data_IF_190447252405
#
_entry.id   IF_190447252405
#
_cell.length_a   1.000
_cell.length_b   1.000
_cell.length_c   1.000
_cell.angle_alpha   90.00
_cell.angle_beta   90.00
_cell.angle_gamma   90.00
#
_symmetry.space_group_name_H-M   'P 1'
#
loop_
_entity.id
_entity.type
_entity.pdbx_description
1 polymer ?
#
# COMPACT_ATOMS: atom_id res chain seq x y z
N UNK A 1 -13.86 70.76 -33.36
CA UNK A 1 -13.33 69.62 -34.03
C UNK A 1 -12.45 68.46 -33.64
N UNK A 2 -13.23 67.77 -33.63
CA UNK A 2 -13.01 66.38 -33.42
C UNK A 2 -11.27 66.17 -32.13
N UNK A 3 -11.62 65.01 -30.92
CA UNK A 3 -11.94 64.16 -30.81
C UNK A 3 -12.30 63.37 -29.51
N UNK A 4 -13.52 63.00 -29.05
CA UNK A 4 -13.38 61.49 -28.13
C UNK A 4 -13.29 61.88 -26.25
N UNK A 5 -14.16 61.50 -25.68
CA UNK A 5 -14.46 60.65 -25.01
C UNK A 5 -13.56 59.33 -24.50
N UNK A 6 -13.31 59.17 -23.49
CA UNK A 6 -13.16 57.82 -22.51
C UNK A 6 -12.03 58.17 -21.36
N UNK A 7 -12.47 58.69 -19.96
CA UNK A 7 -11.57 59.03 -19.05
C UNK A 7 -12.77 58.40 -17.20
N UNK A 8 -13.90 57.73 -17.69
CA UNK A 8 -14.26 56.93 -16.66
C UNK A 8 -14.74 55.26 -16.80
N UNK A 9 -13.35 54.62 -17.30
CA UNK A 9 -13.79 53.25 -16.99
C UNK A 9 -12.57 52.92 -16.33
N UNK A 10 -11.38 53.55 -16.05
CA UNK A 10 -10.19 53.18 -15.85
C UNK A 10 -9.74 53.14 -14.48
N UNK A 11 -10.67 52.79 -13.67
CA UNK A 11 -10.43 52.86 -12.06
C UNK A 11 -11.04 51.83 -11.16
N UNK A 12 -11.64 50.73 -11.63
CA UNK A 12 -12.00 49.67 -10.98
C UNK A 12 -11.58 48.66 -11.58
N UNK A 13 -10.84 48.31 -12.73
CA UNK A 13 -9.90 46.96 -13.11
C UNK A 13 -8.96 46.92 -12.53
N UNK A 14 -8.47 47.74 -11.61
CA UNK A 14 -7.30 47.68 -11.32
C UNK A 14 -7.03 46.64 -9.87
N UNK A 15 -8.35 46.07 -9.36
CA UNK A 15 -8.47 45.85 -8.03
C UNK A 15 -8.83 44.03 -8.27
N UNK A 16 -8.82 43.29 -9.03
CA UNK A 16 -9.42 42.00 -9.37
C UNK A 16 -8.09 41.11 -10.12
N UNK A 17 -6.64 41.50 -9.65
CA UNK A 17 -5.63 40.52 -10.43
C UNK A 17 -4.85 40.41 -8.91
N UNK A 18 -5.00 40.64 -7.72
CA UNK A 18 -4.35 40.89 -6.42
C UNK A 18 -4.58 39.74 -5.22
N UNK A 19 -4.64 38.70 -5.55
CA UNK A 19 -4.76 37.30 -4.64
C UNK A 19 -4.76 36.30 -5.18
N UNK A 20 -3.52 36.12 -5.53
CA UNK A 20 -2.28 34.72 -5.12
C UNK A 20 -1.09 34.90 -5.77
N UNK A 21 -0.31 35.98 -5.69
CA UNK A 21 0.77 36.47 -6.43
C UNK A 21 1.07 37.60 -5.56
N UNK A 22 1.31 38.13 -3.94
CA UNK A 22 1.45 38.88 -3.18
C UNK A 22 2.43 37.86 -2.34
N UNK A 23 3.95 38.07 -2.57
CA UNK A 23 4.78 37.12 -1.56
C UNK A 23 4.79 35.72 -2.64
N UNK A 24 5.37 35.65 -3.52
CA UNK A 24 6.61 35.09 -4.20
C UNK A 24 8.02 35.76 -3.17
N UNK A 25 8.59 34.80 -2.10
CA UNK A 25 9.95 35.22 -1.37
C UNK A 25 10.87 35.52 -2.45
N UNK A 26 11.13 36.71 -2.85
CA UNK A 26 12.06 37.05 -3.41
C UNK A 26 13.52 36.28 -3.30
N UNK A 27 13.94 35.17 -3.91
CA UNK A 27 15.12 34.72 -4.34
C UNK A 27 15.87 34.27 -2.31
N UNK A 28 15.27 33.98 -1.48
CA UNK A 28 15.99 34.09 -0.36
C UNK A 28 17.04 32.87 -0.46
N UNK A 29 17.82 33.23 -1.45
CA UNK A 29 19.19 32.02 -1.59
C UNK A 29 19.99 32.24 -0.79
N UNK A 30 20.24 31.73 0.63
CA UNK A 30 20.77 31.38 1.54
C UNK A 30 22.59 30.98 0.42
N UNK A 31 23.29 32.74 0.51
CA UNK A 31 24.69 32.72 -0.04
C UNK A 31 25.51 31.35 0.37
N UNK A 32 25.10 30.77 0.94
CA UNK A 32 25.86 29.82 1.60
C UNK A 32 25.69 27.78 1.20
N UNK A 33 24.41 27.90 0.41
CA UNK A 33 23.92 26.81 -0.29
C UNK A 33 22.95 27.00 -1.26
N UNK A 34 23.74 27.14 -2.43
CA UNK A 34 23.27 27.26 -3.88
C UNK A 34 22.61 25.74 -4.16
N UNK A 35 21.67 25.50 -5.36
CA UNK A 35 21.85 24.60 -6.33
C UNK A 35 22.82 24.16 -6.83
N UNK A 36 23.45 25.21 -7.20
CA UNK A 36 24.97 24.83 -8.07
C UNK A 36 26.20 24.59 -7.06
N UNK A 37 26.18 24.98 -6.06
CA UNK A 37 27.14 24.32 -4.75
C UNK A 37 27.11 23.10 -4.66
N UNK A 38 25.73 22.69 -4.63
CA UNK A 38 25.17 21.39 -4.15
C UNK A 38 25.62 20.52 -5.36
N UNK A 39 24.84 20.89 -6.55
CA UNK A 39 25.61 20.30 -7.84
C UNK A 39 27.01 19.80 -8.24
N UNK A 40 27.85 20.90 -7.69
CA UNK A 40 29.04 20.42 -8.36
C UNK A 40 29.83 20.05 -6.96
N UNK A 41 29.38 20.10 -6.05
CA UNK A 41 29.87 19.32 -4.44
C UNK A 41 29.84 17.33 -4.99
N UNK A 42 31.04 16.84 -4.34
CA UNK A 42 31.41 15.53 -4.93
C UNK A 42 30.77 14.75 -4.42
N UNK A 43 29.78 14.66 -3.78
CA UNK A 43 28.44 13.64 -3.42
C UNK A 43 27.43 13.75 -3.51
N UNK A 44 27.21 14.63 -4.56
CA UNK A 44 25.64 15.20 -4.93
C UNK A 44 24.44 14.12 -4.92
N UNK A 45 24.95 13.16 -5.67
CA UNK A 45 23.96 11.47 -6.19
C UNK A 45 23.26 11.14 -4.95
N UNK A 46 24.75 10.82 -3.93
CA UNK A 46 25.01 10.00 -2.84
C UNK A 46 23.83 10.62 -1.77
N UNK A 47 24.01 12.26 -1.44
CA UNK A 47 22.88 12.69 -0.94
C UNK A 47 21.15 13.03 -1.81
N UNK A 48 21.54 12.81 -2.45
CA UNK A 48 20.01 13.26 -3.16
C UNK A 48 18.94 11.62 -3.54
N UNK A 49 20.24 10.23 -3.54
CA UNK A 49 19.67 9.46 -3.40
C UNK A 49 18.58 8.86 -2.07
N UNK A 50 19.88 9.62 -0.59
CA UNK A 50 19.40 9.07 0.31
C UNK A 50 18.42 10.12 0.76
N UNK A 51 17.87 11.28 0.38
CA UNK A 51 16.86 12.17 0.40
C UNK A 51 15.12 11.63 -0.45
N UNK A 52 15.56 10.78 -1.61
CA UNK A 52 14.51 9.91 -2.34
C UNK A 52 14.21 8.65 -1.18
N UNK A 53 15.41 8.18 -0.68
CA UNK A 53 15.25 7.11 -0.12
C UNK A 53 14.50 7.41 1.02
N UNK A 54 14.25 8.30 1.57
CA UNK A 54 13.28 9.00 3.23
C UNK A 54 11.83 9.72 2.45
N UNK A 55 11.86 9.77 1.30
CA UNK A 55 10.65 10.34 0.39
C UNK A 55 9.87 8.88 0.33
N UNK A 56 10.55 8.16 -0.13
CA UNK A 56 10.07 6.55 -0.48
C UNK A 56 9.48 6.18 0.71
N UNK A 57 10.15 6.14 2.08
CA UNK A 57 9.96 6.08 3.40
C UNK A 57 8.55 6.30 3.93
N UNK A 58 8.48 8.04 3.50
CA UNK A 58 7.10 8.86 4.02
C UNK A 58 5.87 8.29 2.93
N UNK A 59 6.08 8.37 1.72
CA UNK A 59 5.11 8.06 0.92
C UNK A 59 4.57 6.40 1.21
N UNK A 60 5.51 5.38 1.69
CA UNK A 60 5.06 4.30 1.57
C UNK A 60 4.47 3.83 3.55
N UNK A 61 4.78 4.63 4.33
CA UNK A 61 4.38 4.87 5.37
C UNK A 61 2.81 5.65 5.30
N UNK A 62 2.63 6.43 4.62
CA UNK A 62 1.11 7.33 4.22
C UNK A 62 0.32 6.27 3.16
N UNK A 63 0.48 5.45 2.40
CA UNK A 63 -0.50 4.39 1.49
C UNK A 63 -0.32 3.22 2.29
N UNK A 64 0.44 2.85 3.37
CA UNK A 64 0.05 1.77 4.25
C UNK A 64 -1.18 2.12 5.31
N UNK A 65 -0.92 3.01 5.98
CA UNK A 65 -1.74 3.77 6.79
C UNK A 65 -3.38 4.22 6.13
N UNK A 66 -3.14 4.46 5.32
CA UNK A 66 -4.21 4.80 4.70
C UNK A 66 -5.39 3.50 4.03
N UNK A 67 -4.62 2.56 3.25
CA UNK A 67 -5.10 1.73 2.32
C UNK A 67 -4.97 0.82 3.38
N UNK A 68 -4.85 0.24 4.11
CA UNK A 68 -4.86 -0.19 5.57
C UNK A 68 -6.39 -0.12 6.32
N UNK A 69 -6.67 0.87 6.72
CA UNK A 69 -7.97 1.36 6.92
C UNK A 69 -9.11 1.68 5.60
N UNK A 70 -8.87 1.90 5.06
CA UNK A 70 -10.27 1.72 3.67
C UNK A 70 -10.13 0.40 3.45
N UNK A 71 -9.75 -0.47 4.20
CA UNK A 71 -9.87 -2.44 4.46
C UNK A 71 -10.67 -3.13 5.11
N UNK A 72 -11.17 -4.20 5.33
CA UNK A 72 -11.29 -5.06 5.77
C UNK A 72 -10.17 -5.85 7.20
N UNK A 73 -8.84 -5.19 6.71
CA UNK A 73 -8.17 -5.30 7.99
C UNK A 73 -8.17 -4.98 9.45
N UNK A 74 -8.35 -3.63 9.28
CA UNK A 74 -8.57 -2.91 10.37
C UNK A 74 -9.63 -1.88 10.54
N UNK A 75 -10.06 -1.54 12.06
CA UNK A 75 -11.09 -0.56 11.87
C UNK A 75 -10.10 0.44 12.50
N UNK A 76 -10.77 1.73 12.51
CA UNK A 76 -10.63 2.93 13.59
C UNK A 76 -11.32 2.83 14.64
N UNK A 77 -10.57 2.53 15.62
CA UNK A 77 -11.51 2.39 17.32
C UNK A 77 -11.40 3.53 17.94
N UNK A 78 -10.63 4.47 17.12
CA UNK A 78 -10.16 5.90 18.39
C UNK A 78 -9.60 7.33 17.67
N UNK A 79 -10.59 8.43 17.47
CA UNK A 79 -10.40 9.26 16.22
C UNK A 79 -9.11 10.34 16.14
N UNK A 80 -8.21 10.42 15.43
CA UNK A 80 -7.04 11.14 15.04
C UNK A 80 -7.20 11.52 13.25
N UNK A 81 -7.14 10.13 12.76
CA UNK A 81 -7.32 9.99 11.37
C UNK A 81 -8.70 10.22 10.72
N UNK A 82 -9.16 10.29 9.47
CA UNK A 82 -10.59 10.06 9.24
C UNK A 82 -11.39 9.09 9.07
N UNK A 83 -12.15 9.07 9.64
CA UNK A 83 -13.38 8.11 9.51
C UNK A 83 -14.11 7.83 8.53
N UNK A 84 -13.91 8.62 7.19
CA UNK A 84 -14.00 8.46 6.25
C UNK A 84 -13.73 7.15 5.17
N UNK A 85 -12.42 7.14 5.37
CA UNK A 85 -11.94 6.00 4.92
C UNK A 85 -12.64 4.33 5.17
N UNK A 86 -12.71 4.44 6.35
CA UNK A 86 -13.23 3.33 7.20
C UNK A 86 -14.71 3.05 6.79
N UNK A 87 -15.29 4.21 6.00
CA UNK A 87 -16.54 3.55 5.96
C UNK A 87 -17.26 3.99 4.35
N UNK A 88 -15.86 3.16 3.52
CA UNK A 88 -15.54 3.93 1.99
C UNK A 88 -15.81 5.50 1.65
N UNK A 89 -15.74 6.11 2.05
CA UNK A 89 -16.17 7.69 1.40
C UNK A 89 -14.77 8.08 1.50
N UNK A 90 -14.61 7.88 -0.29
CA UNK A 90 -13.22 9.10 -0.78
C UNK A 90 -13.53 10.11 -1.65
N UNK A 91 -13.37 11.28 -0.93
CA UNK A 91 -13.40 12.30 -2.20
C UNK A 91 -12.51 12.59 -2.25
N UNK A 92 -12.23 13.29 -3.44
CA UNK A 92 -11.28 14.18 -4.38
C UNK A 92 -10.86 15.26 -3.72
N UNK A 93 -11.15 15.64 -2.63
CA UNK A 93 -10.90 17.01 -2.45
C UNK A 93 -10.56 16.84 -0.30
N UNK A 94 -10.00 14.99 -0.10
CA UNK A 94 -9.97 14.80 1.23
C UNK A 94 -8.22 14.71 1.34
N UNK A 95 -7.43 15.22 2.01
CA UNK A 95 -5.83 15.93 2.29
C UNK A 95 -5.38 14.40 2.17
N UNK A 96 -5.85 13.49 2.82
CA UNK A 96 -5.56 12.11 2.60
C UNK A 96 -5.52 11.04 0.96
N UNK A 97 -6.30 11.67 0.53
CA UNK A 97 -6.28 11.46 -1.13
C UNK A 97 -4.90 12.29 -1.88
N UNK A 98 -4.79 13.35 -1.08
CA UNK A 98 -4.32 14.60 -1.82
C UNK A 98 -3.03 14.45 -1.18
N UNK A 99 -2.37 13.57 -0.10
CA UNK A 99 -1.51 13.79 0.43
C UNK A 99 -0.53 11.78 -0.37
N UNK A 100 -1.41 11.08 -0.55
CA UNK A 100 -0.93 10.12 -1.37
C UNK A 100 -0.64 10.47 -2.61
N UNK A 101 -1.31 11.20 -3.21
CA UNK A 101 -0.98 11.67 -4.91
C UNK A 101 0.35 12.63 -4.97
N UNK A 102 0.18 13.38 -3.99
CA UNK A 102 1.88 13.95 -3.75
C UNK A 102 3.00 13.42 -3.52
N UNK A 103 2.59 12.67 -2.76
CA UNK A 103 3.79 11.73 -2.47
C UNK A 103 3.92 10.62 -4.01
N UNK A 104 3.19 10.48 -4.80
CA UNK A 104 3.57 9.98 -6.04
C UNK A 104 4.11 10.83 -7.20
N UNK A 105 3.49 12.29 -7.14
CA UNK A 105 4.13 12.55 -7.58
C UNK A 105 5.71 12.79 -7.42
N UNK A 106 6.22 13.24 -6.11
CA UNK A 106 7.16 13.42 -5.42
C UNK A 106 8.36 12.51 -6.03
N UNK A 107 7.60 11.30 -5.89
CA UNK A 107 9.01 9.99 -5.84
C UNK A 107 9.43 10.18 -7.59
N UNK A 108 8.40 10.65 -8.64
CA UNK A 108 8.51 10.55 -10.05
C UNK A 108 9.43 11.75 -9.81
N UNK A 109 8.72 12.92 -9.91
CA UNK A 109 10.00 14.14 -9.74
C UNK A 109 11.20 14.03 -9.32
N UNK A 110 11.20 13.88 -8.22
CA UNK A 110 12.65 13.52 -7.59
C UNK A 110 13.58 12.34 -8.25
N UNK A 111 12.97 11.28 -8.49
CA UNK A 111 14.00 10.57 -9.62
C UNK A 111 14.34 11.05 -11.15
N UNK A 112 13.66 11.93 -11.67
CA UNK A 112 13.40 12.55 -12.86
C UNK A 112 14.67 13.55 -13.02
N UNK A 113 14.31 14.06 -11.89
CA UNK A 113 15.35 15.18 -11.36
C UNK A 113 17.00 14.64 -10.79
N UNK A 114 17.00 13.51 -10.70
CA UNK A 114 18.20 12.88 -10.29
C UNK A 114 19.18 12.01 -11.58
N UNK A 115 18.35 11.48 -12.64
CA UNK A 115 18.11 11.44 -13.74
C UNK A 115 18.97 12.05 -15.02
N UNK A 116 18.01 13.20 -14.65
CA UNK A 116 18.05 14.13 -16.22
C UNK A 116 18.82 15.48 -15.56
N UNK A 117 19.04 15.58 -14.09
CA UNK A 117 20.01 16.62 -13.74
C UNK A 117 21.19 16.18 -12.58
N UNK A 118 20.91 15.20 -11.80
CA UNK A 118 21.93 15.69 -11.19
C UNK A 118 22.90 14.28 -11.32
N UNK A 119 22.85 13.40 -12.14
CA UNK A 119 23.36 12.47 -13.34
C UNK A 119 24.67 12.77 -14.00
N UNK A 120 24.15 14.30 -14.70
CA UNK A 120 25.19 14.84 -15.62
C UNK A 120 26.12 15.58 -14.66
N UNK A 121 25.95 15.99 -13.40
CA UNK A 121 26.70 16.84 -12.31
C UNK A 121 27.96 16.13 -12.23
N UNK A 122 27.30 15.29 -10.94
CA UNK A 122 27.76 14.08 -10.09
C UNK A 122 28.68 13.11 -10.97
N UNK A 123 30.28 13.17 -10.19
CA UNK A 123 31.20 12.07 -11.23
C UNK A 123 31.29 11.36 -10.56
N UNK A 124 30.84 10.76 -9.32
CA UNK A 124 31.08 9.38 -8.40
C UNK A 124 29.46 8.97 -8.97
N UNK A 125 28.61 9.10 -9.80
CA UNK A 125 27.59 8.17 -9.94
C UNK A 125 27.85 6.65 -10.00
N UNK A 126 26.97 5.85 -9.63
CA UNK A 126 27.40 4.49 -9.50
C UNK A 126 26.04 3.58 -10.17
N UNK A 127 26.54 2.69 -10.77
CA UNK A 127 25.10 1.89 -10.87
C UNK A 127 23.91 1.51 -9.84
N UNK A 128 24.51 1.42 -8.64
CA UNK A 128 23.35 0.94 -7.57
C UNK A 128 22.04 2.53 -8.08
N UNK A 129 23.22 3.67 -7.67
CA UNK A 129 22.32 5.22 -7.47
C UNK A 129 21.11 5.19 -8.86
N UNK A 130 21.39 5.01 -10.13
CA UNK A 130 20.80 4.28 -11.44
C UNK A 130 19.89 3.35 -11.19
N UNK A 131 19.81 2.27 -10.69
CA UNK A 131 19.14 1.48 -10.21
C UNK A 131 18.03 1.70 -9.46
N UNK A 132 18.43 2.31 -8.28
CA UNK A 132 17.71 3.16 -7.34
C UNK A 132 16.12 4.30 -7.77
N UNK A 133 17.46 5.36 -8.51
CA UNK A 133 16.02 6.22 -9.11
C UNK A 133 15.28 5.39 -10.20
N UNK A 134 15.55 4.49 -11.05
CA UNK A 134 14.56 3.58 -11.79
C UNK A 134 13.77 2.96 -11.15
N UNK A 135 14.17 2.07 -10.43
CA UNK A 135 13.07 1.16 -9.69
C UNK A 135 11.99 2.04 -8.29
N UNK A 136 12.56 3.30 -7.66
CA UNK A 136 11.83 4.12 -7.05
C UNK A 136 10.47 4.88 -8.38
N UNK A 137 11.15 5.44 -9.36
CA UNK A 137 10.43 6.07 -10.10
C UNK A 137 9.20 5.08 -10.72
N UNK A 138 9.40 3.61 -11.29
CA UNK A 138 9.16 2.50 -11.43
C UNK A 138 7.95 2.03 -10.21
N UNK A 139 7.96 2.18 -9.09
CA UNK A 139 7.47 1.49 -8.05
C UNK A 139 5.95 3.21 -7.74
N UNK A 140 6.52 4.25 -7.91
CA UNK A 140 5.36 5.28 -8.38
C UNK A 140 4.57 5.12 -9.22
N UNK A 141 5.17 4.77 -10.21
CA UNK A 141 3.82 4.56 -10.90
C UNK A 141 3.02 3.60 -11.13
N UNK A 142 3.80 2.23 -10.12
CA UNK A 142 3.03 1.13 -9.56
C UNK A 142 1.82 1.70 -8.49
N UNK A 143 2.63 2.42 -7.52
CA UNK A 143 1.39 2.77 -6.41
C UNK A 143 0.06 3.60 -7.07
N UNK A 144 0.39 4.14 -8.16
CA UNK A 144 -0.53 5.14 -8.47
C UNK A 144 -1.41 3.94 -9.46
N UNK A 145 -0.92 3.59 -9.92
CA UNK A 145 -1.53 2.02 -11.17
C UNK A 145 -2.33 1.34 -10.08
N UNK A 146 -2.01 0.72 -8.74
CA UNK A 146 -2.54 0.01 -8.07
C UNK A 146 -3.70 0.45 -7.19
N UNK A 147 -3.50 1.61 -6.89
CA UNK A 147 -4.77 2.54 -5.83
C UNK A 147 -5.34 3.78 -6.54
N UNK A 148 -5.15 4.39 -7.74
CA UNK A 148 -5.87 5.36 -8.12
C UNK A 148 -6.51 5.32 -9.62
N UNK A 149 -8.11 6.07 -9.59
CA UNK A 149 -8.30 6.24 -10.96
C UNK A 149 -7.87 6.15 -12.12
N UNK A 150 -6.70 7.26 -12.03
CA UNK A 150 -5.84 7.51 -12.80
C UNK A 150 -5.12 9.10 -12.20
N UNK A 151 -3.74 9.40 -12.66
CA UNK A 151 -3.07 10.40 -12.14
C UNK A 151 -2.34 11.16 -13.23
N UNK A 152 -1.69 11.97 -12.99
CA UNK A 152 -0.41 13.10 -14.25
C UNK A 152 0.39 12.79 -13.82
N UNK A 153 1.40 12.37 -15.23
CA UNK A 153 2.13 11.84 -15.03
C UNK A 153 4.05 13.08 -14.93
N UNK A 154 3.26 14.25 -15.04
CA UNK A 154 4.12 15.72 -14.73
C UNK A 154 2.69 16.46 -14.07
N UNK A 155 3.25 17.72 -13.75
CA UNK A 155 2.74 19.05 -13.19
C UNK A 155 1.83 19.86 -13.95
N UNK A 156 0.34 19.47 -13.72
CA UNK A 156 -0.62 19.74 -14.79
C UNK A 156 -0.64 19.01 -16.44
N UNK A 157 -0.01 18.38 -16.34
CA UNK A 157 -0.11 17.36 -17.30
C UNK A 157 -1.23 16.50 -17.58
N UNK A 158 -1.07 15.83 -18.82
CA UNK A 158 -1.62 14.81 -19.29
C UNK A 158 -1.95 13.54 -18.10
N UNK A 159 -3.70 13.43 -17.75
CA UNK A 159 -4.26 12.31 -16.87
C UNK A 159 -4.02 11.16 -17.33
N UNK A 160 -2.92 10.12 -16.71
CA UNK A 160 -2.93 8.80 -17.49
C UNK A 160 -3.80 7.46 -16.39
N UNK A 161 -4.56 6.69 -17.28
CA UNK A 161 -5.21 5.66 -16.28
C UNK A 161 -4.40 5.16 -16.05
N UNK A 162 -5.35 4.24 -14.68
CA UNK A 162 -4.66 3.09 -13.56
C UNK A 162 -3.66 1.96 -14.85
N UNK A 163 -4.29 1.67 -15.71
CA UNK A 163 -3.78 0.65 -16.53
C UNK A 163 -2.59 1.35 -17.78
N UNK A 164 -2.30 2.47 -17.57
CA UNK A 164 -1.64 3.29 -18.45
C UNK A 164 -0.37 3.29 -17.34
N UNK A 165 -0.26 4.07 -16.18
CA UNK A 165 0.64 3.74 -14.87
C UNK A 165 1.00 2.50 -14.75
N UNK A 166 0.59 1.31 -14.29
CA UNK A 166 0.98 0.18 -14.91
C UNK A 166 2.11 -0.60 -15.76
N UNK A 167 1.54 0.27 -16.87
CA UNK A 167 2.37 -0.12 -18.25
C UNK A 167 3.67 0.85 -18.23
N UNK A 168 3.58 2.22 -17.28
CA UNK A 168 4.59 2.88 -17.35
C UNK A 168 5.65 2.06 -16.62
N UNK A 169 4.84 1.47 -15.25
CA UNK A 169 5.86 1.28 -14.12
C UNK A 169 6.85 0.31 -15.50
N UNK A 170 6.24 -0.32 -16.00
CA UNK A 170 7.02 -1.77 -16.15
C UNK A 170 7.65 -1.48 -17.89
N UNK A 171 7.70 -0.51 -18.37
CA UNK A 171 8.41 0.40 -18.93
C UNK A 171 9.81 0.77 -18.17
N UNK A 172 9.43 1.58 -17.09
CA UNK A 172 10.85 1.68 -16.09
C UNK A 172 10.96 0.80 -15.46
N UNK A 173 10.55 -0.31 -15.10
CA UNK A 173 11.78 -1.38 -14.57
C UNK A 173 12.47 -2.00 -15.82
N UNK A 174 12.23 -1.81 -17.28
CA UNK A 174 13.20 -2.02 -18.22
C UNK A 174 14.00 -1.29 -18.21
N UNK A 175 14.20 0.09 -17.80
CA UNK A 175 15.53 0.58 -18.10
C UNK A 175 16.21 0.71 -16.34
N UNK A 176 16.01 -0.37 -15.49
CA UNK A 176 17.01 -0.62 -14.68
C UNK A 176 18.04 -1.77 -15.19
N UNK A 177 17.51 -2.72 -15.88
CA UNK A 177 18.52 -3.82 -16.20
C UNK A 177 20.00 -3.46 -16.61
N UNK A 178 19.93 -2.25 -17.47
CA UNK A 178 21.91 -2.25 -17.02
C UNK A 178 22.48 -2.13 -15.95
N UNK A 179 22.23 -1.71 -14.83
CA UNK A 179 22.09 -1.68 -13.80
C UNK A 179 22.00 -2.06 -12.30
N UNK A 180 20.91 -3.58 -12.71
CA UNK A 180 21.19 -4.67 -11.74
C UNK A 180 22.79 -5.02 -11.58
N UNK A 181 22.83 -5.26 -10.17
CA UNK A 181 24.15 -5.66 -9.67
C UNK A 181 24.19 -7.00 -8.83
N UNK A 182 22.88 -7.82 -8.42
CA UNK A 182 22.45 -8.81 -8.15
C UNK A 182 21.52 -9.21 -7.76
N UNK A 183 21.38 -11.18 -7.32
CA UNK A 183 20.03 -11.57 -7.74
C UNK A 183 18.97 -10.91 -6.87
N UNK A 184 19.24 -10.08 -6.09
CA UNK A 184 18.49 -9.75 -5.12
C UNK A 184 17.55 -8.52 -5.86
N UNK A 185 17.94 -8.00 -6.35
CA UNK A 185 17.58 -6.60 -7.34
C UNK A 185 16.67 -7.52 -8.47
N UNK A 186 18.02 -8.53 -8.95
CA UNK A 186 16.57 -8.76 -10.10
C UNK A 186 15.64 -9.58 -9.81
N UNK A 187 15.73 -10.47 -8.59
CA UNK A 187 14.47 -10.88 -8.17
C UNK A 187 13.44 -9.89 -7.86
N UNK A 188 13.48 -8.19 -7.26
CA UNK A 188 12.91 -7.56 -6.78
C UNK A 188 12.50 -6.96 -8.36
N UNK A 189 12.46 -6.70 -9.68
CA UNK A 189 12.31 -5.97 -10.57
C UNK A 189 10.99 -7.42 -11.29
N UNK A 190 11.40 -8.56 -11.56
CA UNK A 190 10.99 -9.40 -11.56
C UNK A 190 9.64 -9.49 -10.44
N UNK A 191 9.72 -9.36 -9.40
CA UNK A 191 8.37 -9.29 -8.93
C UNK A 191 8.05 -8.42 -8.79
N UNK A 192 8.25 -6.94 -8.98
CA UNK A 192 7.36 -5.86 -9.35
C UNK A 192 7.21 -6.02 -10.71
N UNK A 193 7.62 -6.66 -11.56
CA UNK A 193 6.48 -7.05 -12.71
C UNK A 193 5.43 -7.72 -12.80
N UNK A 194 5.80 -8.85 -11.73
CA UNK A 194 4.78 -9.94 -11.97
C UNK A 194 3.51 -9.25 -11.22
N UNK A 195 3.33 -8.15 -9.86
CA UNK A 195 3.16 -7.48 -9.37
C UNK A 195 1.99 -6.96 -10.42
N UNK A 196 3.06 -6.11 -11.35
CA UNK A 196 2.18 -4.82 -12.44
C UNK A 196 1.02 -5.64 -13.65
N UNK A 197 1.64 -6.44 -14.25
CA UNK A 197 0.91 -7.71 -14.88
C UNK A 197 -0.16 -8.76 -14.27
N UNK A 198 -0.13 -8.84 -13.04
CA UNK A 198 -1.45 -9.67 -11.59
C UNK A 198 -2.42 -8.29 -12.17
N UNK A 199 -2.08 -6.88 -11.53
CA UNK A 199 -3.38 -6.04 -11.52
C UNK A 199 -3.61 -5.78 -13.58
N UNK A 200 -2.92 -6.23 -14.41
CA UNK A 200 -3.41 -5.69 -15.72
C UNK A 200 -4.21 -6.99 -16.11
N UNK A 201 -4.21 -8.27 -15.23
CA UNK A 201 -4.37 -9.53 -15.48
C UNK A 201 -3.57 -10.29 -16.63
N UNK A 202 -3.07 -10.13 -16.83
CA UNK A 202 -1.97 -10.74 -17.87
C UNK A 202 -1.45 -11.89 -17.05
N UNK A 203 -2.05 -13.28 -17.30
CA UNK A 203 -1.84 -14.35 -16.57
C UNK A 203 -0.66 -15.14 -17.07
N UNK A 204 -0.34 -15.11 -17.92
CA UNK A 204 1.43 -15.56 -18.73
C UNK A 204 2.12 -15.00 -18.37
N UNK A 205 2.36 -13.62 -18.38
CA UNK A 205 3.41 -12.65 -18.18
C UNK A 205 3.72 -12.17 -16.47
N UNK A 206 2.29 -12.70 -15.50
CA UNK A 206 2.59 -12.53 -14.54
C UNK A 206 3.48 -14.34 -13.70
N UNK A 207 2.86 -14.98 -14.28
CA UNK A 207 3.23 -16.46 -14.20
C UNK A 207 4.88 -16.79 -14.68
N UNK A 208 5.17 -15.67 -15.87
CA UNK A 208 6.85 -16.23 -15.93
C UNK A 208 7.41 -15.03 -15.05
N UNK A 209 7.29 -13.87 -14.98
CA UNK A 209 7.80 -12.84 -14.06
C UNK A 209 7.96 -13.47 -12.79
N UNK A 210 6.76 -14.06 -12.42
CA UNK A 210 6.59 -14.87 -10.85
C UNK A 210 8.03 -15.67 -10.79
N UNK A 211 8.06 -17.25 -11.52
CA UNK A 211 8.96 -17.77 -11.45
C UNK A 211 10.09 -17.42 -11.77
N UNK A 212 11.00 -16.46 -12.67
CA UNK A 212 12.10 -15.47 -12.98
C UNK A 212 12.45 -15.03 -11.63
N UNK A 213 11.56 -14.34 -10.75
CA UNK A 213 11.58 -13.86 -9.68
C UNK A 213 12.25 -14.66 -8.43
N UNK A 214 11.31 -15.91 -8.40
CA UNK A 214 11.74 -17.20 -7.50
C UNK A 214 12.97 -17.98 -8.22
N UNK A 215 13.03 -17.58 -9.09
CA UNK A 215 14.49 -18.50 -9.29
C UNK A 215 15.79 -17.30 -8.97
N UNK A 216 15.96 -16.40 -8.68
CA UNK A 216 16.85 -15.16 -8.20
C UNK A 216 16.82 -15.22 -6.80
N UNK A 217 15.70 -15.19 -6.67
CA UNK A 217 15.58 -15.21 -4.84
C UNK A 217 13.96 -16.23 -4.46
N UNK A 218 14.39 -17.19 -3.89
CA UNK A 218 12.94 -17.96 -3.24
C UNK A 218 12.54 -17.25 -2.19
N UNK A 219 13.74 -16.16 -0.98
CA UNK A 219 12.86 -16.07 -0.13
C UNK A 219 13.23 -14.04 -0.05
N UNK A 220 12.96 -13.92 -1.17
CA UNK A 220 13.13 -12.38 -1.45
C UNK A 220 12.06 -11.55 -0.42
N UNK A 221 13.19 -10.27 0.34
CA UNK A 221 12.99 -9.65 1.54
C UNK A 221 13.31 -8.28 0.68
N UNK A 222 12.30 -7.48 0.36
CA UNK A 222 12.51 -5.89 0.15
C UNK A 222 11.82 -5.13 1.01
N UNK A 223 12.01 -4.28 1.73
CA UNK A 223 11.73 -3.40 3.04
C UNK A 223 12.26 -1.95 2.88
N UNK A 224 11.39 -0.95 3.28
CA UNK A 224 11.63 0.49 2.85
C UNK A 224 11.85 0.11 4.83
N UNK A 225 13.08 0.58 5.37
CA UNK A 225 13.28 1.75 6.50
C UNK A 225 13.02 3.19 6.75
N UNK A 226 12.88 2.66 7.80
CA UNK A 226 13.03 4.61 8.91
C UNK A 226 13.84 4.30 9.59
N UNK A 227 14.10 6.26 9.76
CA UNK A 227 14.95 6.67 10.96
C UNK A 227 14.47 7.83 11.76
N UNK A 228 13.91 6.66 12.85
CA UNK A 228 12.92 7.98 13.95
C UNK A 228 13.62 8.70 14.93
N UNK A 229 15.34 8.65 14.43
CA UNK A 229 15.69 10.01 15.22
C UNK A 229 15.74 10.93 14.20
N UNK A 230 15.69 11.06 12.93
CA UNK A 230 15.50 12.07 11.61
C UNK A 230 14.06 12.74 11.58
N UNK A 231 12.79 11.85 12.20
CA UNK A 231 11.72 12.41 11.94
C UNK A 231 10.71 11.42 10.97
N UNK A 232 11.66 10.30 10.21
CA UNK A 232 10.98 9.55 9.32
C UNK A 232 10.29 7.82 10.34
N UNK A 233 9.30 8.52 10.30
CA UNK A 233 8.52 7.53 10.92
C UNK A 233 6.92 6.33 10.82
N UNK A 234 6.96 5.29 10.83
CA UNK A 234 5.91 4.41 10.44
C UNK A 234 4.93 4.82 11.37
N UNK A 235 3.87 5.69 10.41
CA UNK A 235 2.86 5.70 10.97
C UNK A 235 1.60 5.03 11.19
N UNK A 236 1.78 3.73 10.62
CA UNK A 236 1.08 2.59 10.74
C UNK A 236 1.31 1.89 12.09
N UNK A 237 2.50 1.69 12.58
CA UNK A 237 3.38 1.24 13.80
C UNK A 237 2.67 1.96 14.67
N UNK A 238 2.31 3.31 14.96
CA UNK A 238 2.16 4.50 16.00
C UNK A 238 0.42 4.21 16.40
N UNK A 239 -0.44 3.57 15.08
CA UNK A 239 -1.77 3.86 15.45
C UNK A 239 -1.81 2.08 16.36
N UNK A 240 -1.37 1.30 15.67
CA UNK A 240 -1.25 -0.29 15.76
C UNK A 240 -0.79 -0.13 17.16
N UNK A 241 0.32 0.00 17.65
CA UNK A 241 0.93 -0.03 18.92
C UNK A 241 0.07 1.06 20.03
N UNK A 242 -0.75 2.43 19.45
CA UNK A 242 -1.56 2.82 20.64
C UNK A 242 -2.89 2.49 20.39
N UNK A 243 -3.34 1.35 19.68
CA UNK A 243 -4.34 0.47 19.91
C UNK A 243 -5.67 1.46 19.53
N UNK A 244 -5.27 2.51 18.40
CA UNK A 244 -5.82 3.31 17.69
C UNK A 244 -6.57 2.66 16.76
N UNK A 245 -5.70 1.39 15.89
CA UNK A 245 -6.67 0.41 14.58
C UNK A 245 -6.61 -0.60 15.52
N UNK A 246 -7.39 -1.28 15.30
CA UNK A 246 -7.61 -2.93 15.76
C UNK A 246 -7.88 -3.01 14.64
N UNK A 247 -7.08 -4.89 14.61
CA UNK A 247 -7.64 -5.86 13.36
C UNK A 247 -9.53 -6.12 13.44
N UNK A 248 -9.60 -7.27 12.28
CA UNK A 248 -10.58 -7.72 12.56
C UNK A 248 -10.31 -9.20 13.21
N UNK A 249 -11.26 -9.19 14.01
CA UNK A 249 -10.85 -10.50 14.73
C UNK A 249 -10.21 -11.64 14.30
N UNK A 250 -10.85 -11.94 13.04
CA UNK A 250 -9.18 -12.98 12.61
C UNK A 250 -8.42 -13.09 12.49
N UNK A 251 -7.94 -11.58 12.19
CA UNK A 251 -6.24 -11.50 11.87
C UNK A 251 -5.73 -10.88 13.29
N UNK A 252 -6.25 -10.53 14.35
CA UNK A 252 -5.86 -10.62 15.79
C UNK A 252 -4.78 -11.09 16.17
N UNK A 253 -4.24 -12.52 15.55
CA UNK A 253 -3.06 -13.15 15.62
C UNK A 253 -1.84 -12.60 15.30
N UNK A 254 -2.23 -11.78 14.03
CA UNK A 254 -1.02 -11.23 12.94
C UNK A 254 -0.89 -9.41 13.91
N UNK A 255 -1.63 -9.45 15.22
CA UNK A 255 -1.21 -7.75 15.50
C UNK A 255 -0.54 -7.76 16.99
N UNK A 256 0.42 -6.81 17.30
CA UNK A 256 0.99 -5.89 16.41
C UNK A 256 1.74 -6.60 15.46
N UNK A 257 1.41 -6.01 14.05
CA UNK A 257 2.48 -6.54 12.97
C UNK A 257 4.27 -5.40 12.94
N UNK A 258 3.69 -4.29 13.47
CA UNK A 258 4.98 -3.03 13.72
C UNK A 258 5.16 -3.36 15.27
N UNK A 259 6.45 -3.23 15.78
CA UNK A 259 6.18 -2.83 17.24
C UNK A 259 7.21 -1.67 17.90
N UNK A 260 6.63 -1.35 18.65
CA UNK A 260 7.36 -0.30 19.18
C UNK A 260 8.43 -1.35 20.06
N UNK A 261 9.83 -0.72 20.18
CA UNK A 261 11.12 -1.28 20.90
C UNK A 261 11.48 -0.34 22.05
N UNK A 262 11.72 0.65 21.53
CA UNK A 262 12.11 2.23 21.86
C UNK A 262 11.84 3.08 21.55
N UNK A 263 11.67 4.31 21.92
CA UNK A 263 10.72 5.42 21.54
C UNK A 263 11.28 6.03 19.87
N UNK A 264 12.52 5.40 19.53
CA UNK A 264 13.08 5.74 17.83
C UNK A 264 12.96 4.53 17.15
N UNK A 265 12.42 3.40 17.70
CA UNK A 265 12.57 2.31 16.79
C UNK A 265 11.21 2.44 15.85
N UNK A 266 11.53 2.29 14.62
CA UNK A 266 10.41 2.32 13.20
C UNK A 266 10.50 0.86 12.59
N UNK A 267 9.61 0.49 12.69
CA UNK A 267 9.58 -0.73 11.99
C UNK A 267 9.20 -1.12 9.94
N UNK A 268 10.28 -1.52 9.73
CA UNK A 268 10.09 -1.79 8.30
C UNK A 268 8.73 -2.24 7.73
N UNK A 269 8.48 -1.30 6.48
CA UNK A 269 7.46 -1.76 5.76
C UNK A 269 7.73 -2.30 4.13
N UNK A 270 7.53 -4.05 4.27
CA UNK A 270 7.30 -4.61 3.07
C UNK A 270 6.83 -3.98 1.55
N UNK A 271 7.76 -3.63 0.47
CA UNK A 271 7.26 -3.22 -0.56
C UNK A 271 7.46 -4.43 -1.60
N UNK A 272 8.24 -5.40 -1.33
CA UNK A 272 8.04 -6.67 -2.24
C UNK A 272 8.62 -8.05 -1.42
N UNK A 273 7.89 -8.77 -1.69
CA UNK A 273 8.48 -10.80 -0.73
C UNK A 273 8.30 -10.98 -1.69
N UNK A 274 8.79 -12.71 -1.58
CA UNK A 274 8.67 -13.71 -2.24
C UNK A 274 7.59 -13.89 -2.13
N UNK A 275 6.34 -13.98 -1.05
CA UNK A 275 5.19 -14.92 -0.79
C UNK A 275 4.04 -13.76 -2.24
N UNK A 276 4.41 -12.74 -2.41
CA UNK A 276 4.02 -11.98 -3.96
C UNK A 276 4.07 -13.30 -5.13
N UNK A 277 4.97 -13.63 -5.35
CA UNK A 277 5.05 -14.36 -6.68
C UNK A 277 4.55 -15.72 -6.53
N UNK A 278 4.83 -16.31 -5.24
CA UNK A 278 3.94 -17.83 -4.69
C UNK A 278 2.41 -17.51 -5.12
N UNK A 279 1.46 -16.47 -4.64
CA UNK A 279 0.13 -16.05 -4.71
C UNK A 279 -0.22 -15.74 -6.45
N UNK A 280 0.70 -15.02 -6.97
CA UNK A 280 0.30 -14.85 -8.16
C UNK A 280 0.37 -15.85 -8.94
N UNK A 281 1.23 -17.22 -8.70
CA UNK A 281 1.54 -18.34 -9.45
C UNK A 281 0.19 -19.09 -8.86
N UNK A 282 -0.05 -19.24 -7.82
CA UNK A 282 -1.08 -20.10 -7.72
C UNK A 282 -2.16 -19.48 -7.94
N UNK A 283 -2.77 -18.09 -8.13
CA UNK A 283 -3.94 -18.26 -9.20
C UNK A 283 -4.09 -17.87 -10.44
N UNK A 284 -2.71 -17.46 -10.91
CA UNK A 284 -2.49 -17.75 -12.08
C UNK A 284 -2.62 -19.50 -12.72
N UNK A 285 -2.46 -20.57 -12.10
CA UNK A 285 -2.24 -22.26 -12.03
C UNK A 285 -3.74 -22.64 -12.42
N UNK A 286 -4.75 -21.77 -11.22
CA UNK A 286 -6.02 -21.94 -10.63
C UNK A 286 -6.62 -21.93 -12.01
N UNK A 287 -6.84 -20.00 -12.58
CA UNK A 287 -7.23 -19.62 -13.41
C UNK A 287 -7.00 -20.61 -14.92
N UNK A 288 -6.04 -21.40 -14.81
CA UNK A 288 -5.42 -22.34 -15.73
C UNK A 288 -6.05 -23.45 -15.86
N UNK A 289 -7.13 -23.40 -14.46
CA UNK A 289 -7.88 -25.00 -14.36
C UNK A 289 -6.09 -26.11 -13.94
N UNK A 290 -5.32 -25.74 -13.31
CA UNK A 290 -4.48 -26.61 -13.08
C UNK A 290 -4.19 -26.37 -11.11
N UNK A 291 -5.63 -27.50 -11.22
CA UNK A 291 -5.92 -27.20 -9.54
C UNK A 291 -4.87 -28.09 -8.35
N UNK A 292 -4.19 -28.63 -9.13
CA UNK A 292 -2.70 -29.59 -8.43
C UNK A 292 -1.70 -28.73 -7.95
N UNK A 293 -1.29 -28.64 -9.47
CA UNK A 293 -0.32 -27.44 -9.31
C UNK A 293 -0.20 -26.12 -8.46
N UNK A 294 -1.46 -25.25 -8.49
CA UNK A 294 -2.27 -24.64 -7.81
C UNK A 294 -2.01 -24.79 -5.80
N UNK A 295 -1.95 -26.38 -5.83
CA UNK A 295 -2.04 -26.59 -4.34
C UNK A 295 -1.05 -26.95 -3.73
N UNK A 296 0.24 -27.14 -4.95
CA UNK A 296 1.37 -27.62 -4.42
C UNK A 296 2.16 -26.36 -4.30
N UNK A 297 1.96 -25.62 -5.08
CA UNK A 297 2.40 -24.14 -4.90
C UNK A 297 1.83 -23.40 -3.58
N UNK A 298 1.12 -23.63 -3.02
CA UNK A 298 0.07 -23.02 -1.73
C UNK A 298 1.03 -23.87 -0.87
N UNK A 299 1.59 -24.98 -0.43
CA UNK A 299 2.52 -25.46 -0.02
C UNK A 299 3.52 -24.81 -0.15
N UNK A 300 4.49 -24.98 -1.25
CA UNK A 300 5.54 -24.20 -1.14
C UNK A 300 5.63 -22.96 -0.26
N UNK A 301 4.73 -22.38 -0.73
CA UNK A 301 4.38 -20.96 0.42
C UNK A 301 3.95 -20.92 1.97
N UNK A 302 3.46 -22.15 2.23
CA UNK A 302 3.46 -22.25 3.79
C UNK A 302 4.29 -22.68 3.99
N UNK A 303 5.75 -22.84 3.49
CA UNK A 303 6.68 -23.31 4.13
C UNK A 303 7.47 -21.83 4.09
N UNK A 304 8.11 -21.29 3.25
CA UNK A 304 8.32 -19.98 3.25
C UNK A 304 7.61 -19.09 4.40
N UNK A 305 6.45 -19.21 4.68
CA UNK A 305 5.67 -18.18 5.84
C UNK A 305 6.54 -18.89 6.72
N UNK A 306 6.01 -20.16 7.25
CA UNK A 306 6.39 -20.54 8.56
C UNK A 306 8.47 -20.35 8.88
N UNK A 307 8.95 -20.04 7.64
CA UNK A 307 10.30 -19.82 7.56
C UNK A 307 10.54 -18.54 8.25
N UNK A 308 9.44 -17.68 7.82
CA UNK A 308 9.98 -16.16 8.42
C UNK A 308 9.85 -15.78 10.00
N UNK A 309 11.08 -15.01 10.24
CA UNK A 309 10.67 -14.61 11.88
C UNK A 309 9.24 -14.19 12.72
N UNK A 310 9.67 -14.85 13.70
CA UNK A 310 8.05 -14.24 14.86
C UNK A 310 9.18 -13.77 15.76
N UNK A 311 8.40 -12.74 16.27
CA UNK A 311 8.90 -12.35 17.46
C UNK A 311 8.20 -12.73 18.87
N UNK A 312 9.04 -13.03 20.02
CA UNK A 312 8.23 -13.27 20.98
C UNK A 312 8.53 -12.46 22.25
N UNK A 313 7.49 -12.42 23.33
CA UNK A 313 7.79 -11.22 23.98
C UNK A 313 7.56 -10.04 24.31
N UNK A 314 6.41 -9.82 22.64
CA UNK A 314 6.02 -8.48 22.64
C UNK A 314 4.90 -8.47 24.07
N UNK A 315 5.17 -6.96 24.70
CA UNK A 315 4.12 -6.22 25.46
C UNK A 315 3.03 -5.38 25.08
N UNK A 316 1.83 -6.42 24.14
CA UNK A 316 0.98 -5.56 24.08
C UNK A 316 -0.59 -5.55 24.88
N UNK A 317 -0.01 -4.44 25.99
CA UNK A 317 -1.28 -4.70 26.87
C UNK A 317 -2.21 -3.37 26.95
N UNK A 318 -2.01 -2.72 25.69
CA UNK A 318 -2.68 -1.44 25.61
C UNK A 318 -4.30 -1.51 25.97
N UNK A 319 -4.48 -1.04 27.29
CA UNK A 319 -5.69 -0.94 28.07
C UNK A 319 -7.17 -0.63 27.07
N UNK A 320 -6.72 -0.24 26.15
CA UNK A 320 -7.79 0.52 24.99
C UNK A 320 -8.02 -0.93 23.74
N UNK A 321 -7.43 -1.60 23.76
CA UNK A 321 -7.70 -2.87 22.94
C UNK A 321 -9.06 -3.17 23.13
N UNK A 322 -9.07 -3.59 24.61
CA UNK A 322 -10.85 -4.46 25.13
C UNK A 322 -11.69 -3.71 25.31
N UNK A 323 -11.85 -2.68 25.64
CA UNK A 323 -13.46 -1.72 26.23
C UNK A 323 -12.91 -0.26 25.89
N UNK A 324 -11.65 0.39 25.40
CA UNK A 324 -11.44 1.57 24.94
C UNK A 324 -11.91 2.86 23.56
N UNK A 325 -12.79 1.86 22.55
CA UNK A 325 -13.13 2.61 21.23
C UNK A 325 -14.47 2.50 21.24
N UNK A 326 -14.90 2.62 19.97
CA UNK A 326 -16.35 2.82 19.50
C UNK A 326 -17.03 1.05 19.59
N UNK A 327 -16.37 -0.04 19.75
CA UNK A 327 -16.79 -1.50 19.40
C UNK A 327 -15.57 -2.02 20.56
N UNK A 328 -16.94 -2.68 21.46
CA UNK A 328 -15.38 -3.96 22.49
C UNK A 328 -15.44 -5.02 21.95
N UNK A 329 -13.80 -5.45 21.69
CA UNK A 329 -13.22 -5.98 21.14
C UNK A 329 -12.48 -8.11 21.96
N UNK A 330 -12.49 -8.99 20.93
CA UNK A 330 -12.22 -10.06 22.13
C UNK A 330 -10.80 -9.75 22.84
N UNK A 331 -10.80 -10.31 23.59
CA UNK A 331 -9.06 -9.83 24.81
C UNK A 331 -8.48 -11.15 24.95
N UNK A 332 -9.30 -12.58 24.58
CA UNK A 332 -8.53 -13.48 25.58
C UNK A 332 -8.67 -15.03 24.53
N UNK A 333 -8.10 -15.57 24.42
CA UNK A 333 -7.63 -17.39 23.04
C UNK A 333 -8.55 -17.87 23.55
N UNK A 334 -9.16 -17.93 24.29
CA UNK A 334 -10.94 -18.49 24.38
C UNK A 334 -11.60 -18.15 23.37
N UNK A 335 -11.67 -17.04 22.96
CA UNK A 335 -12.55 -16.78 21.85
C UNK A 335 -12.83 -17.51 20.80
N UNK A 336 -13.32 -17.74 20.16
CA UNK A 336 -13.24 -18.50 18.89
C UNK A 336 -14.01 -17.72 17.59
N UNK A 337 -13.71 -17.21 16.67
CA UNK A 337 -13.80 -16.67 15.44
C UNK A 337 -14.72 -17.10 14.29
N UNK A 338 -15.71 -16.94 13.74
CA UNK A 338 -16.36 -17.73 12.53
C UNK A 338 -15.96 -16.31 11.64
N UNK A 339 -15.60 -16.59 9.82
CA UNK A 339 -15.49 -15.76 9.11
C UNK A 339 -16.75 -14.85 8.65
N UNK A 340 -17.57 -15.77 9.06
CA UNK A 340 -19.20 -15.40 8.31
C UNK A 340 -20.25 -15.97 9.39
N UNK A 341 -21.61 -15.53 9.58
CA UNK A 341 -22.76 -16.34 10.16
C UNK A 341 -22.68 -18.05 9.85
N UNK A 342 -22.67 -17.99 8.46
CA UNK A 342 -22.63 -19.49 7.70
C UNK A 342 -21.16 -20.29 7.72
N UNK A 343 -20.12 -19.77 8.65
CA UNK A 343 -18.59 -20.29 8.92
C UNK A 343 -18.69 -20.96 9.87
N UNK A 344 -18.06 -21.99 10.19
CA UNK A 344 -17.51 -22.87 11.44
C UNK A 344 -16.41 -21.99 12.19
N UNK A 345 -16.89 -22.14 13.34
CA UNK A 345 -16.00 -21.19 14.43
C UNK A 345 -14.13 -21.74 14.49
N UNK A 346 -13.71 -20.89 14.15
CA UNK A 346 -11.73 -21.34 14.35
C UNK A 346 -11.19 -21.00 15.67
N UNK A 347 -10.45 -21.53 16.28
CA UNK A 347 -9.84 -21.69 17.38
C UNK A 347 -8.26 -20.79 17.02
N UNK A 348 -7.52 -20.60 17.98
CA UNK A 348 -6.56 -19.96 17.71
C UNK A 348 -6.25 -18.27 17.07
N UNK A 349 -7.05 -17.53 16.84
CA UNK A 349 -7.07 -16.26 15.63
C UNK A 349 -6.95 -15.11 16.57
N UNK A 350 -7.61 -15.38 18.08
CA UNK A 350 -7.45 -14.70 19.01
C UNK A 350 -6.33 -14.51 19.87
N UNK A 351 -5.38 -13.76 20.46
CA UNK A 351 -4.31 -13.93 21.22
C UNK A 351 -5.14 -13.37 22.80
N UNK A 352 -4.43 -13.81 23.84
CA UNK A 352 -4.48 -13.17 24.99
C UNK A 352 -3.81 -11.96 25.45
N UNK A 353 -4.30 -10.84 25.58
CA UNK A 353 -3.51 -9.57 25.70
C UNK A 353 -3.33 -8.89 27.59
N UNK A 354 -3.93 -9.09 28.56
CA UNK A 354 -4.08 -8.81 29.49
C UNK A 354 -2.75 -8.88 30.33
N UNK A 355 -2.03 -8.00 31.12
CA UNK A 355 -0.98 -7.91 31.92
C UNK A 355 -1.24 -8.96 32.84
N UNK A 356 -0.10 -9.78 32.94
CA UNK A 356 1.46 -9.99 32.69
C UNK A 356 1.53 -10.33 31.42
N UNK A 357 0.80 -11.04 30.70
CA UNK A 357 0.60 -12.12 29.22
C UNK A 357 1.35 -11.53 28.04
N UNK A 358 2.54 -12.14 27.92
CA UNK A 358 2.98 -12.10 26.57
C UNK A 358 2.77 -12.63 25.11
N UNK A 359 2.68 -12.14 24.08
CA UNK A 359 2.11 -12.43 23.05
C UNK A 359 3.51 -12.45 21.99
N UNK A 360 3.43 -13.72 20.86
CA UNK A 360 4.52 -13.71 19.36
C UNK A 360 3.63 -13.55 18.45
N UNK A 361 4.32 -12.66 17.75
CA UNK A 361 3.98 -12.35 16.52
C UNK A 361 4.37 -12.32 15.41
N UNK A 362 4.36 -12.37 14.07
CA UNK A 362 5.11 -12.52 13.00
C UNK A 362 5.44 -11.18 12.53
N UNK A 363 6.94 -11.06 12.28
CA UNK A 363 6.83 -9.77 11.61
C UNK A 363 7.41 -9.53 10.17
N UNK A 364 6.91 -10.55 9.31
CA UNK A 364 7.05 -10.12 8.03
C UNK A 364 5.88 -10.98 6.93
N UNK A 365 5.55 -12.43 7.79
CA UNK A 365 4.37 -13.21 6.93
C UNK A 365 3.54 -13.94 7.91
N UNK A 366 2.53 -13.94 8.16
CA UNK A 366 2.01 -15.00 9.08
C UNK A 366 0.58 -15.43 8.54
N UNK A 367 0.10 -16.71 8.80
CA UNK A 367 -1.18 -17.49 8.05
C UNK A 367 -1.52 -18.41 9.04
N UNK A 368 -3.24 -17.92 9.33
CA UNK A 368 -3.55 -19.14 9.76
C UNK A 368 -4.20 -20.51 9.19
N UNK A 369 -4.04 -20.39 7.99
CA UNK A 369 -3.99 -21.91 6.86
C UNK A 369 -3.16 -22.44 7.16
N UNK A 370 -3.73 -23.40 7.36
CA UNK A 370 -3.08 -24.93 7.47
C UNK A 370 -2.29 -25.85 5.95
N UNK A 371 -1.71 -26.92 6.06
CA UNK A 371 -1.83 -27.58 4.62
C UNK A 371 -3.02 -28.29 4.68
N UNK A 372 -3.81 -29.64 5.56
CA UNK A 372 -5.17 -29.69 5.40
C UNK A 372 -6.29 -29.01 5.16
N UNK A 373 -5.89 -27.27 5.70
CA UNK A 373 -7.01 -26.21 4.51
C UNK A 373 -7.10 -26.11 3.15
N UNK A 374 -5.45 -26.43 2.86
CA UNK A 374 -5.52 -26.40 1.07
C UNK A 374 -5.63 -28.14 0.61
N UNK A 375 -5.34 -28.94 1.00
CA UNK A 375 -6.32 -30.01 0.76
C UNK A 375 -7.21 -30.22 0.98
N UNK A 376 -7.93 -29.88 1.93
CA UNK A 376 -9.69 -29.89 1.82
C UNK A 376 -10.28 -29.53 0.73
N UNK A 377 -10.15 -28.24 0.41
CA UNK A 377 -10.33 -27.39 -0.75
C UNK A 377 -10.94 -28.59 -2.06
N UNK A 378 -12.18 -28.51 -2.24
CA UNK A 378 -12.31 -29.86 -3.40
C UNK A 378 -12.80 -28.81 -4.48
N UNK A 379 -13.27 -27.10 -4.56
CA UNK A 379 -13.87 -26.54 -5.66
C UNK A 379 -12.53 -25.38 -5.95
N UNK A 380 -12.52 -24.85 -7.19
CA UNK A 380 -11.98 -23.74 -7.98
C UNK A 380 -12.26 -22.64 -6.71
N UNK A 381 -13.55 -22.84 -6.41
CA UNK A 381 -13.95 -21.04 -5.59
C UNK A 381 -13.40 -21.83 -4.08
N UNK A 382 -13.41 -22.54 -3.93
CA UNK A 382 -12.56 -22.80 -2.14
C UNK A 382 -11.34 -22.56 -2.52
N UNK A 383 -10.47 -22.97 -3.43
CA UNK A 383 -8.98 -22.72 -3.73
C UNK A 383 -9.33 -21.66 -3.56
N UNK A 384 -9.81 -20.65 -4.45
CA UNK A 384 -9.54 -18.65 -4.98
C UNK A 384 -10.49 -18.13 -3.65
N UNK A 385 -10.94 -18.97 -2.60
CA UNK A 385 -11.14 -17.52 -1.50
C UNK A 385 -9.90 -18.04 -0.46
N UNK A 386 -9.61 -19.04 -0.34
CA UNK A 386 -8.06 -19.31 0.04
C UNK A 386 -7.09 -18.51 -0.30
N UNK A 387 -6.79 -18.33 -1.25
CA UNK A 387 -5.89 -17.83 -1.76
C UNK A 387 -6.05 -16.04 -1.26
N UNK A 388 -7.46 -15.40 -1.28
CA UNK A 388 -7.48 -14.26 -1.12
C UNK A 388 -6.84 -14.24 0.49
N UNK A 389 -7.83 -15.12 1.34
CA UNK A 389 -7.70 -15.31 2.75
C UNK A 389 -5.75 -15.38 3.11
N UNK A 390 -4.59 -16.21 2.34
CA UNK A 390 -3.71 -16.09 2.29
C UNK A 390 -3.22 -14.61 2.10
N UNK A 391 -3.79 -13.82 0.70
CA UNK A 391 -3.30 -12.10 0.70
C UNK A 391 -3.48 -11.78 1.35
N UNK A 392 -5.09 -11.31 2.16
CA UNK A 392 -5.09 -10.84 3.48
C UNK A 392 -4.35 -11.25 4.64
N UNK A 393 -4.39 -11.99 5.29
CA UNK A 393 -3.20 -12.04 6.71
C UNK A 393 -1.59 -12.29 5.86
N UNK A 394 -0.81 -12.68 4.71
CA UNK A 394 0.21 -12.48 4.66
C UNK A 394 0.45 -10.79 4.43
N UNK A 395 -0.12 -10.19 3.44
CA UNK A 395 -0.12 -8.46 3.53
C UNK A 395 -0.76 -7.59 4.30
N UNK A 396 -1.59 -8.23 5.62
CA UNK A 396 -1.46 -7.10 6.18
C UNK A 396 -0.50 -6.29 6.70
N UNK A 397 -1.77 -5.11 7.12
CA UNK A 397 -0.47 -4.05 7.54
C UNK A 397 0.38 -3.33 6.22
N UNK A 398 0.15 -3.78 5.39
CA UNK A 398 1.15 -3.63 3.95
C UNK A 398 0.74 -2.97 2.96
N UNK A 399 -0.75 -2.46 3.17
CA UNK A 399 -1.16 -1.25 1.90
C UNK A 399 -1.61 -1.82 1.10
N UNK A 400 -2.25 -3.51 0.93
CA UNK A 400 -2.12 -4.18 -0.59
C UNK A 400 -3.95 -4.72 -0.43
N UNK A 401 -4.46 -4.68 0.44
CA UNK A 401 -5.60 -5.31 0.86
C UNK A 401 -7.13 -3.99 -0.02
N UNK A 402 -6.39 -2.98 -0.13
CA UNK A 402 -7.39 -2.43 -1.00
C UNK A 402 -7.50 -2.32 -2.08
N UNK A 403 -6.43 -3.08 -3.06
CA UNK A 403 -6.15 -2.82 -4.49
C UNK A 403 -7.08 -4.55 -4.34
N UNK A 404 -6.79 -4.86 -3.49
CA UNK A 404 -7.25 -6.90 -3.66
C UNK A 404 -8.65 -6.82 -3.60
N UNK A 405 -9.68 -5.53 -2.66
CA UNK A 405 -10.82 -5.42 -2.99
C UNK A 405 -11.66 -4.09 -3.93
N UNK A 406 -10.52 -4.24 -4.69
CA UNK A 406 -10.86 -3.40 -6.56
C UNK A 406 -11.22 -2.32 -6.18
N UNK A 407 -10.92 -1.37 -4.63
CA UNK A 407 -11.06 -0.28 -4.44
C UNK A 407 -10.09 0.78 -5.58
N UNK A 408 -10.49 1.74 -6.09
CA UNK A 408 -9.17 2.99 -6.07
C UNK A 408 -9.90 4.47 -6.17
N UNK A 409 -8.98 4.87 -5.73
CA UNK A 409 -8.93 6.82 -5.34
C UNK A 409 -9.26 7.51 -6.51
N UNK A 410 -9.98 8.76 -6.03
CA UNK A 410 -10.20 9.42 -7.05
C UNK A 410 -8.64 10.32 -7.31
N UNK A 411 -8.87 10.97 -8.13
CA UNK A 411 -7.54 11.87 -8.91
C UNK A 411 -8.21 13.65 -7.39
N UNK A 412 -6.83 13.82 -7.37
CA UNK A 412 -7.32 15.29 -6.12
C UNK A 412 -7.83 16.59 -7.06
N UNK A 413 -9.10 16.95 -6.61
CA UNK A 413 -9.36 18.48 -6.67
C UNK A 413 -8.70 19.36 -7.28
N UNK A 414 -7.06 19.38 -6.84
CA UNK A 414 -5.84 20.06 -6.74
C UNK A 414 -6.27 19.65 -8.37
N UNK A 415 -5.39 18.47 -8.95
CA UNK A 415 -5.24 18.14 -9.70
C UNK A 415 -6.01 18.29 -10.71
N UNK A 416 -7.44 17.75 -10.89
CA UNK A 416 -8.17 17.93 -11.44
C UNK A 416 -8.77 19.41 -12.08
N UNK A 417 -8.28 20.06 -11.20
CA UNK A 417 -8.47 21.58 -11.42
C UNK A 417 -7.12 21.86 -13.27
N UNK A 418 -6.38 21.43 -13.17
CA UNK A 418 -5.29 21.96 -13.74
C UNK A 418 -5.61 21.20 -14.99
N UNK A 419 -6.40 21.01 -15.23
CA UNK A 419 -6.49 19.68 -16.61
C UNK A 419 -7.19 19.38 -16.96
N UNK A 420 -8.43 19.54 -17.65
CA UNK A 420 -10.16 18.93 -18.42
C UNK A 420 -10.05 17.31 -18.40
N UNK A 421 -8.73 17.06 -18.54
CA UNK A 421 -8.79 15.39 -18.90
C UNK A 421 -9.24 14.53 -17.66
N UNK A 422 -9.04 15.22 -16.19
CA UNK A 422 -9.09 14.37 -15.65
C UNK A 422 -10.91 14.41 -14.94
N UNK A 423 -11.51 15.21 -15.38
CA UNK A 423 -13.16 15.46 -15.00
C UNK A 423 -14.03 13.67 -15.19
N UNK A 424 -13.64 12.73 -15.74
CA UNK A 424 -13.55 11.85 -15.52
C UNK A 424 -13.37 10.53 -14.59
N UNK A 425 -12.26 11.29 -13.71
CA UNK A 425 -11.50 10.35 -12.62
C UNK A 425 -11.80 10.97 -11.19
N UNK A 426 -12.44 12.16 -11.03
CA UNK A 426 -12.96 12.87 -9.38
C UNK A 426 -13.71 11.98 -8.76
N UNK A 427 -14.07 11.09 -9.11
CA UNK A 427 -14.50 9.69 -8.21
C UNK A 427 -14.17 8.59 -7.94
N UNK A 428 -14.20 8.55 -6.76
CA UNK A 428 -13.40 7.17 -6.53
C UNK A 428 -14.30 5.82 -7.01
N UNK A 429 -13.77 4.77 -7.27
CA UNK A 429 -14.04 3.52 -7.37
C UNK A 429 -14.02 2.39 -6.68
N UNK A 430 -15.32 2.73 -6.37
CA UNK A 430 -15.74 1.23 -5.21
C UNK A 430 -16.47 0.36 -5.59
N UNK A 431 -16.63 -0.94 -6.04
CA UNK A 431 -17.25 -2.01 -6.35
C UNK A 431 -18.44 -2.27 -5.22
N UNK A 432 -19.87 -2.15 -5.92
CA UNK A 432 -20.67 -2.09 -5.50
C UNK A 432 -21.31 -3.34 -4.28
N UNK A 433 -20.42 -4.17 -3.93
CA UNK A 433 -20.65 -5.33 -3.58
C UNK A 433 -19.83 -4.92 -1.84
N UNK A 434 -19.20 -3.45 -2.11
CA UNK A 434 -18.22 -3.50 -0.65
C UNK A 434 -19.90 -2.72 0.45
N UNK A 435 -19.50 -3.23 1.61
CA UNK A 435 -20.54 -2.79 2.57
C UNK A 435 -20.28 -1.41 2.49
N UNK A 436 -21.27 -0.78 3.15
CA UNK A 436 -21.16 0.75 3.64
C UNK A 436 -21.25 0.96 4.94
N UNK A 437 -20.88 1.71 5.45
CA UNK A 437 -21.08 2.46 7.12
C UNK A 437 -20.42 1.33 7.55
N UNK A 438 -19.21 1.46 7.66
CA UNK A 438 -18.46 0.21 8.49
C UNK A 438 -18.43 -1.20 8.18
N UNK A 439 -19.26 -1.37 7.46
CA UNK A 439 -19.88 -3.01 6.95
C UNK A 439 -18.83 -4.17 6.92
N UNK A 440 -17.21 -3.71 6.58
CA UNK A 440 -16.43 -4.53 6.10
C UNK A 440 -15.56 -4.98 7.47
N UNK A 441 -15.93 -4.27 8.91
CA UNK A 441 -15.42 -4.44 10.14
C UNK A 441 -16.57 -4.94 11.16
N UNK A 442 -17.60 -5.31 10.51
CA UNK A 442 -18.67 -5.48 11.42
C UNK A 442 -18.79 -6.81 11.96
N UNK A 443 -19.07 -7.15 12.87
CA UNK A 443 -18.63 -8.65 13.60
C UNK A 443 -19.75 -8.51 15.14
N UNK A 444 -20.38 -9.72 15.87
CA UNK A 444 -20.94 -9.72 16.80
C UNK A 444 -20.40 -10.62 17.65
N UNK A 445 -20.22 -10.14 19.44
CA UNK A 445 -19.02 -10.12 20.38
C UNK A 445 -20.03 -11.40 21.33
N UNK A 446 -19.90 -12.90 21.19
CA UNK A 446 -20.93 -13.06 22.73
C UNK A 446 -20.04 -13.25 23.25
N UNK A 447 -19.68 -12.98 24.29
CA UNK A 447 -19.35 -13.22 25.85
C UNK A 447 -19.69 -14.45 26.49
N UNK A 448 -21.04 -14.49 26.60
CA UNK A 448 -21.11 -15.97 27.34
C UNK A 448 -20.79 -17.55 26.85
N UNK A 449 -20.89 -17.06 25.30
CA UNK A 449 -20.23 -18.35 24.93
C UNK A 449 -19.08 -18.49 23.84
N UNK A 450 -18.43 -17.05 24.21
CA UNK A 450 -17.24 -16.62 23.84
C UNK A 450 -16.61 -17.17 22.46
N UNK A 451 -17.70 -16.14 21.61
CA UNK A 451 -17.90 -16.59 19.97
C UNK A 451 -18.08 -15.00 19.50
N UNK A 452 -17.10 -15.64 18.65
CA UNK A 452 -16.97 -13.88 17.44
C UNK A 452 -17.49 -14.21 16.29
N UNK A 453 -18.54 -13.63 15.59
CA UNK A 453 -19.06 -13.65 14.19
C UNK A 453 -18.83 -12.54 13.67
N UNK A 454 -17.85 -12.82 12.59
CA UNK A 454 -18.27 -11.56 11.32
C UNK A 454 -18.75 -11.61 10.18
N UNK A 455 -19.37 -10.42 10.05
CA UNK A 455 -20.55 -10.49 9.19
C UNK A 455 -20.68 -10.76 7.93
N UNK A 456 -19.47 -9.88 7.02
CA UNK A 456 -19.04 -10.56 5.66
C UNK A 456 -17.64 -10.62 5.83
N UNK A 457 -17.61 -12.10 5.33
CA UNK A 457 -16.37 -12.91 5.00
C UNK A 457 -15.68 -12.16 3.29
N UNK A 458 -14.98 -11.06 3.51
CA UNK A 458 -14.99 -9.89 2.29
C UNK A 458 -13.74 -10.81 1.11
N UNK A 459 -13.18 -11.83 1.64
CA UNK A 459 -12.33 -13.06 0.64
C UNK A 459 -13.61 -13.64 -0.02
N UNK A 460 -14.60 -14.34 0.81
CA UNK A 460 -15.83 -14.62 -0.31
C UNK A 460 -16.29 -14.15 -1.12
N UNK A 461 -16.46 -12.71 -0.55
CA UNK A 461 -17.62 -11.77 -1.46
C UNK A 461 -16.53 -11.11 -3.02
N UNK A 462 -15.26 -11.23 -2.58
CA UNK A 462 -14.53 -11.03 -3.70
C UNK A 462 -14.98 -12.04 -4.88
N UNK A 463 -14.31 -13.39 -4.33
CA UNK A 463 -14.85 -14.75 -5.11
C UNK A 463 -15.60 -14.78 -5.61
N UNK A 464 -17.36 -14.29 -5.20
CA UNK A 464 -18.73 -14.53 -5.65
C UNK A 464 -18.86 -13.48 -6.94
N UNK A 465 -18.09 -12.49 -6.71
CA UNK A 465 -17.46 -11.65 -7.76
C UNK A 465 -16.72 -11.40 -8.96
N UNK A 466 -15.95 -12.54 -8.82
CA UNK A 466 -14.88 -12.50 -9.55
C UNK A 466 -15.13 -12.78 -10.97
N UNK A 467 -16.10 -12.46 -11.69
CA UNK A 467 -17.04 -12.08 -13.29
C UNK A 467 -16.99 -11.06 -13.42
N UNK A 468 -17.06 -9.96 -12.58
CA UNK A 468 -16.85 -8.20 -12.72
C UNK A 468 -15.12 -7.76 -12.91
N UNK A 469 -15.13 -6.44 -13.80
CA UNK A 469 -13.91 -6.46 -13.64
C UNK A 469 -13.06 -5.74 -12.64
N UNK A 470 -13.54 -5.52 -11.47
CA UNK A 470 -12.99 -4.82 -10.17
C UNK A 470 -12.06 -5.94 -9.52
N UNK A 471 -12.45 -7.30 -9.83
CA UNK A 471 -11.64 -7.93 -8.36
C UNK A 471 -11.09 -9.50 -9.54
N UNK A 472 -10.43 -10.11 -9.00
CA UNK A 472 -10.13 -11.42 -9.31
C UNK A 472 -9.60 -11.33 -10.54
N UNK A 473 -8.57 -10.56 -11.08
CA UNK A 473 -7.66 -10.05 -12.43
C UNK A 473 -7.29 -11.13 -13.66
N UNK A 474 -7.59 -12.21 -13.21
CA UNK A 474 -7.40 -13.29 -13.98
C UNK A 474 -8.62 -14.45 -14.32
N UNK A 475 -9.53 -13.86 -13.73
CA UNK A 475 -10.73 -14.94 -13.80
C UNK A 475 -12.30 -14.18 -15.03
#
# INVERSE_FOLDING_TARGET
MKFYNTYIVLSVASLLLGSCNLIEPNDIENPNVTEKAYLEGGNAMDTWVNGLDRTLAMTVSNFCLQTEIISDNYFNNYTRESKLFDRPQLLNNDPDVNGMERGVAQLRSAADYGLDVVRHRDKNVTKNHLFKLYYIKAYSYLLGGENFMALPVSEGGEVKTWKELLRLSLKCLEETEPYIGNDTERSLVHTLRARAYYRLGSVDDALKESEEALRFSSNLLCQVAFDGVNGVVNTMQDDICKAMYQPLPRLNFLNPKYVQRTSIYESAICIAKAEENYLIMAEALLAKGDEHACKAKLHELLKLVQSRPVLSGVKDWAKTRATGGIKEYPDSAIYKVAASPNDRFRDGLVLSRKKPQVVSVPTVSGTSVTPQMIDDCQKHDDLLELIYLLRQEIFMAEGRRMSDLGIRLPISEVEAKNTSTAAPFVHAEIPPFIPKDQGMDAFELDKKNFRVTIKYNMNRIIVENKSTPFVVPFE
#
